data_IF_603658814564
#
_entry.id   IF_603658814564
#
_cell.length_a   1.000
_cell.length_b   1.000
_cell.length_c   1.000
_cell.angle_alpha   90.00
_cell.angle_beta   90.00
_cell.angle_gamma   90.00
#
_symmetry.space_group_name_H-M   'P 1'
#
loop_
_entity.id
_entity.type
_entity.pdbx_description
1 polymer ?
#
# COMPACT_ATOMS: atom_id res chain seq x y z
N UNK A 1 -7.75 7.35 14.32
CA UNK A 1 -6.26 7.44 14.98
C UNK A 1 -6.65 7.83 16.15
N UNK A 2 -7.10 9.07 16.70
CA UNK A 2 -7.69 9.29 17.74
C UNK A 2 -8.43 8.42 18.89
N UNK A 3 -9.31 7.76 18.39
CA UNK A 3 -9.46 6.26 19.45
C UNK A 3 -8.96 5.27 19.45
N UNK A 4 -8.02 5.00 18.25
CA UNK A 4 -7.31 3.94 18.84
C UNK A 4 -5.74 4.42 19.86
N UNK A 5 -5.08 5.46 19.52
CA UNK A 5 -4.23 5.96 20.58
C UNK A 5 -4.85 6.01 21.73
N UNK A 6 -6.07 6.34 22.02
CA UNK A 6 -6.74 6.84 23.37
C UNK A 6 -6.99 5.01 24.04
N UNK A 7 -7.03 3.99 22.61
CA UNK A 7 -7.24 2.76 23.51
C UNK A 7 -6.26 1.59 23.98
N UNK A 8 -4.82 2.67 23.52
CA UNK A 8 -3.68 1.95 23.39
C UNK A 8 -3.17 0.61 22.48
N UNK A 9 -3.95 1.16 21.02
CA UNK A 9 -4.15 -0.21 19.96
C UNK A 9 -3.19 0.47 19.14
N UNK A 10 -2.17 1.59 18.75
CA UNK A 10 -0.92 2.14 18.13
C UNK A 10 0.21 2.30 18.90
N UNK A 11 1.43 1.49 18.35
CA UNK A 11 2.33 1.69 18.73
C UNK A 11 2.56 3.30 18.48
N UNK A 12 2.15 4.38 19.67
CA UNK A 12 2.64 5.50 19.35
C UNK A 12 4.39 6.17 18.99
N UNK A 13 5.29 5.67 19.90
CA UNK A 13 6.47 5.71 20.06
C UNK A 13 7.19 5.14 18.87
N UNK A 14 6.56 4.36 18.56
CA UNK A 14 7.25 3.34 17.32
C UNK A 14 7.19 4.23 16.27
N UNK A 15 5.71 4.49 16.07
CA UNK A 15 5.34 4.96 14.85
C UNK A 15 5.41 6.99 14.42
N UNK A 16 6.48 7.51 15.75
CA UNK A 16 6.86 8.55 15.48
C UNK A 16 8.39 8.33 15.47
N UNK A 17 8.88 7.43 15.05
CA UNK A 17 10.24 7.22 15.10
C UNK A 17 10.84 7.54 13.83
N UNK A 18 11.91 8.28 13.46
CA UNK A 18 12.44 8.42 11.82
C UNK A 18 12.26 6.92 10.78
N UNK A 19 12.13 6.15 11.67
CA UNK A 19 12.17 4.70 10.90
C UNK A 19 11.41 3.94 11.35
N UNK A 20 9.51 4.35 11.46
CA UNK A 20 8.71 3.39 12.06
C UNK A 20 8.72 1.84 11.43
N UNK A 21 8.77 1.77 10.19
CA UNK A 21 8.66 0.41 10.12
C UNK A 21 10.16 -0.83 10.26
N UNK A 22 10.99 -0.19 11.06
CA UNK A 22 12.14 -0.52 11.95
C UNK A 22 11.40 -1.71 13.17
N UNK A 23 11.04 -0.63 14.45
CA UNK A 23 10.26 -1.16 15.29
C UNK A 23 8.53 -2.24 15.14
N UNK A 24 8.30 -1.19 13.96
CA UNK A 24 7.13 -2.69 14.03
C UNK A 24 7.06 -3.64 12.88
N UNK A 25 7.34 -3.53 11.53
CA UNK A 25 7.25 -3.80 10.45
C UNK A 25 8.46 -5.22 10.37
N UNK A 26 9.52 -4.79 10.77
CA UNK A 26 10.60 -5.15 10.82
C UNK A 26 11.06 -6.01 12.17
N UNK A 27 10.50 -5.98 13.41
CA UNK A 27 10.90 -6.04 14.88
C UNK A 27 9.45 -7.00 15.48
N UNK A 28 8.26 -6.05 15.85
CA UNK A 28 7.20 -6.42 16.48
C UNK A 28 6.53 -7.60 15.73
N UNK A 29 6.11 -7.02 14.79
CA UNK A 29 5.22 -7.95 14.00
C UNK A 29 5.95 -9.46 13.66
N UNK A 30 7.25 -9.72 13.15
CA UNK A 30 7.66 -10.83 13.11
C UNK A 30 7.86 -11.27 14.62
N UNK A 31 7.90 -10.43 15.69
CA UNK A 31 8.07 -11.17 17.06
C UNK A 31 6.90 -11.28 17.41
N UNK A 32 5.42 -11.42 17.07
CA UNK A 32 4.00 -11.22 17.45
C UNK A 32 4.05 -10.33 18.51
N UNK A 33 4.47 -9.29 18.42
CA UNK A 33 4.08 -8.38 19.49
C UNK A 33 3.28 -7.31 19.31
N UNK A 34 3.20 -6.88 17.67
CA UNK A 34 2.35 -6.48 16.82
C UNK A 34 1.74 -6.94 15.88
N UNK A 35 -0.08 -7.56 16.76
CA UNK A 35 -0.67 -8.67 15.76
C UNK A 35 -1.04 -8.13 14.32
N UNK A 36 -1.54 -7.18 14.19
CA UNK A 36 -1.55 -6.77 12.59
C UNK A 36 -0.61 -5.55 11.72
N UNK A 37 -0.41 -5.72 10.53
CA UNK A 37 0.15 -5.16 9.59
C UNK A 37 -0.26 -4.91 8.57
N UNK A 38 0.18 -3.34 7.87
CA UNK A 38 -0.93 -3.50 7.06
C UNK A 38 0.40 -3.38 5.79
N UNK A 39 0.46 -4.00 4.53
CA UNK A 39 1.70 -4.88 3.97
C UNK A 39 0.61 -5.11 2.59
N UNK A 40 1.26 -4.89 1.26
CA UNK A 40 1.17 -5.36 0.25
C UNK A 40 2.09 -6.95 -0.27
N UNK A 41 1.68 -7.86 -1.30
CA UNK A 41 2.06 -9.03 -1.73
C UNK A 41 3.78 -8.79 -1.56
N UNK A 42 4.33 -8.52 -1.87
CA UNK A 42 5.88 -8.21 -2.07
C UNK A 42 6.33 -8.44 -0.76
N UNK A 43 6.00 -7.84 0.13
CA UNK A 43 6.51 -7.98 2.08
C UNK A 43 6.31 -9.36 1.87
N UNK A 44 5.64 -10.76 1.77
CA UNK A 44 5.91 -11.91 2.01
C UNK A 44 6.95 -12.68 1.45
N UNK A 45 7.70 -11.72 0.37
CA UNK A 45 8.69 -12.02 -0.43
C UNK A 45 10.27 -10.92 0.88
N UNK A 46 10.37 -9.96 0.19
CA UNK A 46 11.02 -9.07 1.08
C UNK A 46 11.70 -8.87 2.24
N UNK A 47 10.13 -8.98 3.02
CA UNK A 47 10.10 -8.47 4.33
C UNK A 47 10.10 -9.26 4.86
N UNK A 48 8.99 -10.55 4.97
CA UNK A 48 9.10 -11.63 5.85
C UNK A 48 8.83 -13.25 5.55
N UNK A 49 9.40 -12.85 3.90
CA UNK A 49 9.71 -14.49 3.35
C UNK A 49 11.03 -14.81 3.73
N UNK A 50 11.29 -16.28 3.49
CA UNK A 50 12.75 -16.73 4.48
C UNK A 50 13.86 -15.99 3.92
N UNK A 51 13.73 -15.43 2.92
CA UNK A 51 15.09 -14.44 2.36
C UNK A 51 14.88 -12.74 2.59
N UNK A 52 14.07 -13.01 3.22
CA UNK A 52 13.46 -11.41 3.69
C UNK A 52 14.24 -10.83 4.47
N UNK A 53 14.08 -9.44 4.82
CA UNK A 53 14.37 -8.46 5.58
C UNK A 53 14.21 -9.17 7.34
N UNK A 54 13.13 -9.53 7.20
CA UNK A 54 12.63 -10.11 9.12
C UNK A 54 11.86 -11.48 8.42
N UNK A 55 12.50 -12.50 8.26
CA UNK A 55 11.70 -13.56 8.33
C UNK A 55 10.89 -14.41 9.31
N UNK A 56 9.91 -14.75 8.80
CA UNK A 56 8.60 -15.30 9.50
C UNK A 56 8.76 -16.85 9.21
N UNK A 57 9.16 -17.94 10.08
CA UNK A 57 9.16 -18.94 9.63
C UNK A 57 7.81 -19.78 10.20
N UNK A 58 7.50 -20.34 8.65
CA UNK A 58 6.14 -20.54 8.52
C UNK A 58 5.42 -19.24 8.40
N UNK A 59 5.55 -18.36 7.30
CA UNK A 59 4.91 -17.13 6.93
C UNK A 59 3.19 -17.80 6.69
N UNK A 60 2.71 -18.74 5.69
CA UNK A 60 1.99 -18.46 5.13
C UNK A 60 1.24 -19.17 6.19
N UNK A 61 1.52 -20.06 7.11
CA UNK A 61 0.57 -20.97 8.25
C UNK A 61 -0.13 -20.03 9.53
N UNK A 62 1.09 -19.01 9.47
CA UNK A 62 0.72 -18.04 10.72
C UNK A 62 0.43 -16.58 10.30
N UNK A 63 0.29 -15.90 9.78
CA UNK A 63 -0.05 -14.85 9.12
C UNK A 63 -1.49 -15.18 7.93
N UNK A 64 -2.35 -14.43 8.49
CA UNK A 64 -3.74 -14.69 7.53
C UNK A 64 -3.70 -13.17 7.33
N UNK A 65 -4.37 -12.52 5.64
CA UNK A 65 -5.01 -11.17 5.50
C UNK A 65 -6.27 -11.61 5.28
N UNK A 66 -6.54 -9.99 5.25
CA UNK A 66 -8.02 -9.40 5.43
C UNK A 66 -8.40 -8.03 4.84
N UNK A 67 -9.38 -8.01 4.08
CA UNK A 67 -9.68 -6.38 3.40
C UNK A 67 -9.84 -5.74 4.48
N UNK A 68 -9.27 -4.25 3.72
CA UNK A 68 -9.42 -2.99 4.97
C UNK A 68 -10.85 -3.03 5.62
N UNK A 69 -11.08 -2.79 6.37
CA UNK A 69 -12.62 -2.16 6.90
C UNK A 69 -12.97 -1.12 6.52
N UNK A 70 -14.21 -1.26 6.19
CA UNK A 70 -14.85 0.60 5.58
C UNK A 70 -15.97 1.20 6.54
N UNK A 71 -16.43 2.11 6.29
CA UNK A 71 -17.16 2.84 7.42
C UNK A 71 -18.80 2.96 6.76
N UNK A 72 -19.21 2.49 5.73
CA UNK A 72 -20.17 1.80 5.24
C UNK A 72 -20.29 -0.19 5.62
N UNK A 73 -19.40 -0.38 5.52
CA UNK A 73 -19.51 -1.75 6.14
C UNK A 73 -18.67 -2.95 5.45
N UNK A 74 -18.72 -2.25 4.12
CA UNK A 74 -18.01 -3.19 2.94
C UNK A 74 -16.00 -3.74 2.73
N UNK A 75 -16.03 -4.16 3.41
CA UNK A 75 -14.48 -4.49 3.19
C UNK A 75 -14.09 -4.21 1.64
N UNK A 76 -12.83 -3.89 1.55
CA UNK A 76 -11.75 -3.32 0.40
C UNK A 76 -10.41 -3.82 0.50
N UNK A 77 -10.11 -4.48 -0.48
CA UNK A 77 -8.50 -4.93 -0.88
C UNK A 77 -8.39 -3.41 -1.79
N UNK A 78 -7.22 -3.04 -1.13
CA UNK A 78 -6.30 -1.60 -2.18
C UNK A 78 -5.38 -2.15 -2.82
N UNK A 79 -5.85 -1.69 -4.38
CA UNK A 79 -5.15 -1.98 -5.24
C UNK A 79 -4.14 -0.81 -5.69
N UNK A 80 -2.61 -0.65 -5.05
CA UNK A 80 -1.40 0.27 -6.16
C UNK A 80 -1.79 0.29 -7.06
N UNK A 81 -1.46 1.75 -7.92
CA UNK A 81 -1.17 1.81 -9.12
C UNK A 81 0.15 1.28 -9.49
N UNK A 82 0.72 -0.56 -9.27
CA UNK A 82 1.74 -0.67 -9.02
C UNK A 82 2.52 -0.75 -10.54
N UNK A 83 4.24 -0.82 -10.83
CA UNK A 83 4.95 -0.35 -11.52
C UNK A 83 4.17 -0.41 -13.13
N UNK A 84 4.47 0.64 -13.97
CA UNK A 84 3.75 0.79 -15.26
C UNK A 84 5.42 0.68 -16.27
N UNK A 85 5.12 -0.12 -17.23
CA UNK A 85 6.18 0.30 -18.26
C UNK A 85 5.80 1.63 -19.21
N UNK A 86 6.63 2.49 -19.19
CA UNK A 86 6.65 3.80 -19.94
C UNK A 86 7.51 3.95 -21.13
N UNK A 87 6.78 4.27 -21.89
CA UNK A 87 7.60 4.91 -23.25
C UNK A 87 7.53 6.11 -23.58
N UNK A 88 9.04 6.97 -23.35
CA UNK A 88 9.43 8.57 -23.20
C UNK A 88 8.63 8.48 -24.61
N UNK A 89 8.23 9.46 -24.94
CA UNK A 89 7.66 10.35 -26.19
C UNK A 89 8.97 10.88 -27.22
N UNK A 90 10.32 10.80 -26.17
CA UNK A 90 11.49 11.37 -26.80
C UNK A 90 12.29 10.77 -27.46
N UNK A 91 11.89 8.97 -27.18
CA UNK A 91 12.79 7.91 -27.68
C UNK A 91 13.19 8.51 -29.07
N UNK A 92 14.28 7.56 -29.48
CA UNK A 92 14.56 7.28 -30.97
C UNK A 92 14.08 6.26 -31.69
N UNK A 93 13.49 5.36 -30.70
CA UNK A 93 12.72 4.22 -31.46
C UNK A 93 11.60 3.42 -30.45
N UNK A 94 11.07 3.94 -31.13
CA UNK A 94 9.49 4.45 -29.95
C UNK A 94 8.68 2.63 -30.50
N UNK A 95 8.87 2.13 -31.37
CA UNK A 95 8.10 1.20 -32.17
C UNK A 95 8.66 -0.15 -31.11
N UNK A 96 10.46 -0.11 -31.33
CA UNK A 96 11.16 -1.12 -30.36
C UNK A 96 10.73 -1.47 -28.65
N UNK A 97 10.64 0.11 -28.58
CA UNK A 97 10.08 0.53 -26.80
C UNK A 97 8.97 0.10 -26.69
N UNK A 98 7.67 -0.13 -27.08
CA UNK A 98 6.88 -0.44 -27.06
C UNK A 98 6.58 -1.79 -27.54
N UNK A 99 6.90 -2.43 -28.26
CA UNK A 99 7.18 -3.63 -28.35
C UNK A 99 8.26 -4.60 -26.83
N UNK A 100 8.91 -3.96 -26.44
CA UNK A 100 9.75 -4.50 -25.67
C UNK A 100 8.92 -4.56 -24.28
N UNK A 101 7.61 -3.47 -24.11
CA UNK A 101 6.80 -3.21 -22.43
C UNK A 101 5.91 -4.27 -23.65
N UNK A 102 5.52 -4.57 -24.36
CA UNK A 102 4.68 -5.47 -24.65
C UNK A 102 5.10 -7.36 -24.14
N UNK A 103 6.15 -7.34 -24.86
CA UNK A 103 6.70 -8.65 -24.23
C UNK A 103 6.93 -8.83 -23.06
N UNK A 104 7.76 -8.06 -22.37
CA UNK A 104 7.38 -7.81 -20.75
C UNK A 104 6.55 -8.07 -19.84
N UNK A 105 5.02 -7.98 -20.96
CA UNK A 105 4.27 -7.58 -19.89
C UNK A 105 3.15 -8.90 -19.86
N UNK A 106 4.17 -10.02 -21.15
CA UNK A 106 3.63 -11.07 -21.38
C UNK A 106 4.05 -12.55 -21.12
N UNK A 107 3.61 -13.44 -21.19
CA UNK A 107 3.96 -14.82 -21.32
C UNK A 107 4.47 -15.35 -20.32
N UNK A 108 5.89 -15.97 -20.47
CA UNK A 108 7.10 -16.06 -19.21
C UNK A 108 7.64 -15.02 -18.82
N UNK A 109 7.74 -14.01 -19.27
CA UNK A 109 8.52 -12.67 -19.05
C UNK A 109 7.55 -12.01 -17.65
N UNK A 110 6.51 -11.72 -17.52
CA UNK A 110 5.70 -10.67 -16.78
C UNK A 110 5.61 -12.28 -15.88
N UNK A 111 5.36 -13.41 -16.28
CA UNK A 111 5.14 -14.83 -14.84
C UNK A 111 6.51 -14.52 -14.09
N UNK A 112 7.91 -14.47 -14.65
CA UNK A 112 8.93 -14.39 -13.93
C UNK A 112 9.26 -13.45 -13.42
N UNK A 113 9.12 -12.28 -13.81
CA UNK A 113 9.32 -10.71 -13.13
C UNK A 113 7.98 -10.75 -11.82
N UNK A 114 7.08 -11.53 -12.00
CA UNK A 114 5.78 -11.16 -10.44
C UNK A 114 5.96 -12.28 -9.90
N UNK A 115 6.78 -13.19 -10.20
CA UNK A 115 7.07 -14.40 -8.57
C UNK A 115 8.80 -13.51 -8.49
N UNK A 116 9.57 -12.96 -9.15
CA UNK A 116 10.87 -12.54 -8.59
C UNK A 116 10.34 -11.52 -7.45
N UNK A 117 9.36 -10.80 -7.58
CA UNK A 117 8.85 -9.06 -6.51
C UNK A 117 7.95 -10.10 -6.00
N UNK A 118 7.54 -11.00 -5.74
CA UNK A 118 6.00 -11.43 -4.99
C UNK A 118 5.24 -10.36 -5.96
N UNK A 119 4.54 -10.36 -6.57
CA UNK A 119 3.11 -9.69 -6.70
C UNK A 119 2.85 -10.12 -7.51
N UNK A 120 1.28 -9.95 -7.06
CA UNK A 120 -0.24 -10.45 -7.80
C UNK A 120 0.08 -9.72 -9.28
N UNK A 121 -0.35 -11.20 -10.74
CA UNK A 121 -0.62 -10.20 -11.80
C UNK A 121 -1.50 -9.85 -11.94
N UNK A 122 -1.61 -8.53 -12.67
CA UNK A 122 -2.29 -7.34 -12.59
C UNK A 122 -3.10 -7.32 -14.23
N UNK A 123 -3.29 -8.50 -14.83
CA UNK A 123 -4.04 -9.36 -15.80
C UNK A 123 -4.18 -10.67 -15.93
N UNK A 124 -5.20 -10.84 -16.50
CA UNK A 124 -5.63 -12.46 -16.74
C UNK A 124 -4.73 -13.11 -17.80
N UNK A 125 -4.73 -14.54 -17.54
CA UNK A 125 -3.85 -15.36 -18.35
C UNK A 125 -2.65 -15.68 -18.29
N UNK A 126 -2.17 -15.32 -17.06
CA UNK A 126 -1.07 -16.08 -16.32
C UNK A 126 -0.74 -16.52 -15.59
N UNK A 127 -1.52 -17.08 -14.72
CA UNK A 127 -2.20 -18.05 -13.43
C UNK A 127 -1.76 -19.74 -14.12
N UNK A 128 -1.63 -19.35 -15.10
CA UNK A 128 -0.56 -21.07 -15.49
C UNK A 128 0.19 -21.27 -16.39
N UNK A 129 0.88 -19.90 -16.20
CA UNK A 129 2.45 -19.99 -16.73
C UNK A 129 3.58 -19.91 -15.86
N UNK A 130 4.59 -21.03 -15.80
CA UNK A 130 5.80 -20.89 -15.19
C UNK A 130 6.38 -20.05 -14.85
N UNK A 131 6.99 -19.37 -13.84
CA UNK A 131 7.34 -20.12 -12.68
C UNK A 131 6.16 -19.45 -11.76
N UNK A 132 5.15 -18.24 -12.49
CA UNK A 132 3.93 -17.96 -11.82
C UNK A 132 3.01 -19.35 -10.90
N UNK A 133 2.60 -19.77 -12.05
CA UNK A 133 1.90 -21.42 -11.19
C UNK A 133 2.02 -22.10 -10.34
N UNK A 134 3.29 -21.75 -9.66
CA UNK A 134 3.79 -22.25 -8.79
C UNK A 134 3.33 -21.52 -7.57
N UNK A 135 2.50 -20.35 -7.77
CA UNK A 135 2.63 -18.98 -6.33
C UNK A 135 1.32 -18.97 -5.96
N UNK A 136 0.64 -20.31 -5.47
CA UNK A 136 -1.25 -20.28 -5.12
C UNK A 136 -1.47 -18.81 -4.09
N UNK A 137 -0.68 -18.74 -3.40
CA UNK A 137 -1.04 -17.10 -2.58
C UNK A 137 -1.05 -16.00 -3.27
N UNK A 138 -0.10 -16.06 -4.49
CA UNK A 138 0.10 -14.37 -5.53
C UNK A 138 -1.39 -14.78 -6.49
N UNK A 139 -1.71 -16.05 -6.60
CA UNK A 139 -3.00 -16.52 -7.51
C UNK A 139 -4.04 -15.92 -7.07
N UNK A 140 -4.10 -16.28 -5.65
CA UNK A 140 -5.36 -15.84 -4.68
C UNK A 140 -5.60 -14.38 -4.47
N UNK A 141 -4.55 -13.87 -4.19
CA UNK A 141 -4.44 -12.43 -3.79
C UNK A 141 -5.15 -11.88 -5.55
N UNK A 142 -4.91 -12.20 -6.70
CA UNK A 142 -5.10 -11.82 -7.99
C UNK A 142 -6.36 -11.62 -8.06
N UNK A 143 -7.15 -12.76 -7.73
CA UNK A 143 -8.73 -12.55 -7.86
C UNK A 143 -9.37 -11.12 -7.38
N UNK A 144 -8.50 -10.65 -6.06
CA UNK A 144 -9.27 -9.47 -5.58
C UNK A 144 -8.97 -8.24 -5.71
N UNK A 145 -8.02 -8.30 -6.87
CA UNK A 145 -7.83 -7.40 -8.26
C UNK A 145 -9.52 -6.64 -8.36
N UNK A 146 -10.09 -7.51 -8.83
CA UNK A 146 -11.47 -7.02 -9.81
C UNK A 146 -12.27 -6.20 -8.74
N UNK A 147 -12.19 -6.09 -7.60
CA UNK A 147 -13.13 -5.62 -6.70
C UNK A 147 -12.65 -4.81 -5.76
N UNK A 148 -10.77 -4.53 -5.86
CA UNK A 148 -10.25 -3.70 -4.84
C UNK A 148 -10.48 -2.08 -5.26
N UNK A 149 -9.91 -1.51 -4.60
CA UNK A 149 -10.04 0.35 -4.49
C UNK A 149 -8.53 0.17 -5.52
N UNK A 150 -8.38 1.47 -6.10
CA UNK A 150 -7.23 1.82 -7.20
C UNK A 150 -7.57 3.51 -6.67
N UNK A 151 -6.00 4.23 -5.99
CA UNK A 151 -6.22 5.82 -6.00
C UNK A 151 -5.08 5.90 -6.92
N UNK A 152 -5.46 6.77 -8.11
CA UNK A 152 -4.81 6.85 -9.29
C UNK A 152 -4.11 8.62 -8.56
N UNK A 153 -2.98 8.47 -8.63
CA UNK A 153 -2.12 10.09 -8.42
C UNK A 153 -2.97 11.60 -9.19
N UNK A 154 -3.31 12.29 -8.48
CA UNK A 154 -3.83 13.60 -8.85
C UNK A 154 -3.61 14.85 -8.69
N UNK A 155 -3.29 16.17 -9.03
CA UNK A 155 -3.06 16.94 -8.89
C UNK A 155 -3.34 17.28 -7.67
N UNK A 156 -2.45 17.60 -6.28
CA UNK A 156 -2.51 18.33 -5.16
C UNK A 156 -2.67 17.13 -4.17
N UNK A 157 -2.44 15.95 -4.90
CA UNK A 157 -2.39 14.55 -3.47
C UNK A 157 -0.98 15.31 -2.19
N UNK A 158 0.11 15.36 -3.32
CA UNK A 158 1.24 15.23 -2.37
C UNK A 158 0.77 16.28 -1.05
N UNK A 159 -0.10 17.42 -1.20
CA UNK A 159 -0.32 18.45 -0.11
C UNK A 159 -1.63 17.74 0.92
N UNK A 160 -2.28 16.94 -0.03
CA UNK A 160 -3.33 16.30 1.29
C UNK A 160 -2.28 15.42 1.55
N UNK A 161 -1.58 14.49 1.32
CA UNK A 161 -0.52 13.08 2.09
C UNK A 161 0.03 14.64 3.38
N UNK A 162 0.48 15.56 2.95
CA UNK A 162 1.23 16.14 4.17
C UNK A 162 0.19 16.78 4.80
N UNK A 163 -0.65 17.41 4.62
CA UNK A 163 -2.16 17.61 5.68
C UNK A 163 -2.89 16.59 6.12
N UNK A 164 -2.89 15.48 6.06
CA UNK A 164 -2.81 14.24 6.49
C UNK A 164 -2.16 13.70 7.46
N UNK A 165 -0.66 13.95 7.07
CA UNK A 165 0.40 13.41 7.95
C UNK A 165 0.68 14.27 9.14
N UNK A 166 0.50 15.85 9.06
CA UNK A 166 0.08 16.85 10.03
C UNK A 166 -0.63 16.65 11.13
N UNK A 167 -1.81 16.22 10.31
CA UNK A 167 -3.22 15.98 11.34
C UNK A 167 -2.96 14.87 12.27
N UNK A 168 -2.40 13.54 11.86
CA UNK A 168 -2.07 12.47 12.49
C UNK A 168 -1.47 12.28 13.30
N UNK A 169 0.01 12.97 12.92
CA UNK A 169 0.97 13.64 14.16
C UNK A 169 0.34 14.33 15.22
N UNK A 170 -0.34 15.17 14.99
CA UNK A 170 -1.08 16.27 15.84
C UNK A 170 -1.83 15.25 16.84
N UNK A 171 -2.49 14.18 16.30
CA UNK A 171 -2.94 12.57 17.03
C UNK A 171 -2.40 12.53 18.15
N UNK A 172 -1.16 11.59 17.37
CA UNK A 172 -0.22 10.98 17.81
C UNK A 172 0.79 11.60 19.13
N UNK A 173 0.80 12.94 18.71
CA UNK A 173 1.74 13.25 20.10
C UNK A 173 0.36 14.25 21.33
N UNK A 174 -0.39 13.78 21.17
CA UNK A 174 -1.59 14.03 22.02
C UNK A 174 -2.03 15.97 22.15
N UNK A 175 -1.31 16.38 20.98
CA UNK A 175 -1.79 17.63 20.96
C UNK A 175 -3.13 18.08 19.98
N UNK A 176 -3.38 17.06 19.62
CA UNK A 176 -5.30 16.97 19.16
C UNK A 176 -5.69 16.03 19.14
N UNK A 177 -7.60 16.07 19.65
CA UNK A 177 -8.27 15.30 19.59
C UNK A 177 -8.47 14.87 17.87
N UNK A 178 -9.58 14.17 17.33
CA UNK A 178 -9.90 14.01 16.54
C UNK A 178 -10.80 15.27 15.87
N UNK A 179 -11.31 15.90 16.54
CA UNK A 179 -12.37 17.37 16.08
C UNK A 179 -11.26 18.24 15.49
N UNK A 180 -10.14 18.16 16.30
CA UNK A 180 -8.89 19.47 16.26
C UNK A 180 -8.14 18.79 14.85
N UNK A 181 -8.08 17.81 14.98
CA UNK A 181 -7.18 17.27 13.57
C UNK A 181 -7.85 17.11 12.05
N UNK A 182 -9.43 16.95 12.39
CA UNK A 182 -10.28 17.43 11.06
C UNK A 182 -10.13 18.34 10.58
N UNK A 183 -10.12 19.14 11.85
CA UNK A 183 -10.24 20.78 11.32
C UNK A 183 -9.24 21.41 10.88
N UNK A 184 -7.98 20.68 11.51
CA UNK A 184 -6.58 21.62 11.00
C UNK A 184 -6.45 20.67 9.77
N UNK A 185 -7.04 19.88 9.50
CA UNK A 185 -6.52 19.11 8.45
C UNK A 185 -7.37 20.14 6.90
N UNK A 186 -8.40 20.20 7.21
CA UNK A 186 -9.51 21.15 6.43
C UNK A 186 -8.57 22.36 6.41
N UNK A 187 -8.61 22.95 7.50
CA UNK A 187 -7.50 24.19 7.09
C UNK A 187 -5.88 24.22 6.35
N UNK A 188 -5.12 23.38 6.69
CA UNK A 188 -4.00 23.29 5.70
C UNK A 188 -4.40 22.93 4.59
N UNK A 189 -4.96 21.67 4.12
CA UNK A 189 -5.90 21.69 2.58
C UNK A 189 -6.13 22.54 1.79
N UNK A 190 -6.88 23.70 2.82
CA UNK A 190 -7.16 25.04 1.99
C UNK A 190 -6.09 25.96 1.81
N UNK A 191 -5.05 25.76 2.57
CA UNK A 191 -4.20 26.62 2.54
C UNK A 191 -2.72 26.31 1.14
N UNK A 192 -2.48 24.74 1.29
CA UNK A 192 -1.57 24.26 0.16
C UNK A 192 -2.19 24.07 -1.17
N UNK A 193 -3.61 24.08 -1.25
CA UNK A 193 -4.24 23.58 -2.83
C UNK A 193 -4.78 25.02 -2.86
N UNK A 194 -4.76 26.29 -2.22
CA UNK A 194 -6.15 27.43 -2.40
C UNK A 194 -7.57 26.90 -2.30
N UNK A 195 -7.94 28.13 -1.80
CA UNK A 195 -9.20 28.04 -1.68
C UNK A 195 -10.25 27.43 -2.66
N UNK A 196 -10.15 27.90 -3.79
CA UNK A 196 -10.86 27.25 -5.01
C UNK A 196 -10.99 26.08 -5.41
N UNK A 197 -9.82 25.36 -5.05
CA UNK A 197 -9.76 24.00 -5.02
C UNK A 197 -10.18 22.85 -3.47
N UNK A 198 -10.72 23.67 -2.63
CA UNK A 198 -11.64 22.78 -1.84
C UNK A 198 -13.18 23.35 -1.15
N UNK A 199 -13.93 21.82 -1.30
CA UNK A 199 -15.16 22.50 -1.08
C UNK A 199 -15.49 21.63 0.72
N UNK A 200 -16.47 22.41 1.12
CA UNK A 200 -16.38 22.08 2.47
C UNK A 200 -17.49 21.92 2.39
N UNK A 201 -18.20 20.45 3.04
CA UNK A 201 -19.27 19.35 3.35
C UNK A 201 -19.86 20.06 3.94
N UNK A 202 -21.07 20.61 4.11
CA UNK A 202 -21.78 21.46 5.65
C UNK A 202 -22.28 20.08 5.74
N UNK A 203 -22.56 19.67 6.97
CA UNK A 203 -23.30 18.53 7.64
C UNK A 203 -24.55 19.11 8.57
#
# INVERSE_FOLDING_TARGET
YDELTNNDLLPVEALLNPEPWQPTKYQAFPAGELPVAAQGTWGWRYDWGPEGAAPIPGLLEKVATWDYPSSDGEPYAVSSVAFSYEVSAKTEHPDEAVELAKWLSSGQAIAEQLVAVGAAAPRTGIDDIAPYSSQPTLIETGKQLATSRSFPPRPGQDQIAQAVAEATEGILTGKMDGAAAAKAFAESAKELLGPDQVETATS
#
